data_IF_017535646831
#
_entry.id   IF_017535646831
#
_cell.length_a   1.000
_cell.length_b   1.000
_cell.length_c   1.000
_cell.angle_alpha   90.00
_cell.angle_beta   90.00
_cell.angle_gamma   90.00
#
_symmetry.space_group_name_H-M   'P 1'
#
loop_
_entity.id
_entity.type
_entity.pdbx_description
1 polymer ?
#
# COMPACT_ATOMS: atom_id res chain seq x y z
N UNK A 1 -44.16 -18.86 -12.53
CA UNK A 1 -42.64 -18.13 -13.02
C UNK A 1 -42.16 -17.14 -11.97
N UNK A 2 -42.52 -16.60 -10.97
CA UNK A 2 -41.89 -15.42 -9.93
C UNK A 2 -41.42 -15.97 -8.81
N UNK A 3 -40.86 -16.68 -8.20
CA UNK A 3 -39.57 -16.88 -7.27
C UNK A 3 -38.47 -17.19 -7.16
N UNK A 4 -37.93 -16.77 -8.20
CA UNK A 4 -36.12 -17.30 -8.26
C UNK A 4 -35.76 -16.09 -8.80
N UNK A 5 -36.01 -14.63 -8.91
CA UNK A 5 -35.06 -13.94 -9.06
C UNK A 5 -35.35 -12.86 -8.28
N UNK A 6 -35.13 -12.91 -6.64
CA UNK A 6 -35.02 -12.18 -5.36
C UNK A 6 -33.81 -12.95 -4.53
N UNK A 7 -33.37 -14.14 -4.86
CA UNK A 7 -31.95 -14.58 -3.64
C UNK A 7 -30.76 -14.06 -4.30
N UNK A 8 -30.41 -13.57 -6.07
CA UNK A 8 -29.34 -13.49 -6.18
C UNK A 8 -28.76 -11.71 -5.74
N UNK A 9 -29.80 -10.36 -5.35
CA UNK A 9 -29.32 -9.45 -5.09
C UNK A 9 -29.04 -9.29 -3.50
N UNK A 10 -29.59 -10.47 -2.56
CA UNK A 10 -28.76 -10.32 -1.24
C UNK A 10 -27.77 -11.07 -0.95
N UNK A 11 -26.94 -11.68 -1.81
CA UNK A 11 -25.77 -12.44 -1.79
C UNK A 11 -24.46 -11.42 -2.26
N UNK A 12 -24.71 -10.29 -2.94
CA UNK A 12 -23.87 -9.71 -3.86
C UNK A 12 -23.81 -8.49 -2.61
N UNK A 13 -24.59 -7.97 -1.56
CA UNK A 13 -24.83 -6.87 -1.09
C UNK A 13 -23.95 -7.46 0.36
N UNK A 14 -24.25 -8.58 0.67
CA UNK A 14 -23.28 -9.05 1.90
C UNK A 14 -21.70 -9.18 1.71
N UNK A 15 -21.00 -9.42 0.76
CA UNK A 15 -19.69 -9.44 -0.09
C UNK A 15 -19.18 -7.85 -0.16
N UNK A 16 -19.99 -6.82 -0.40
CA UNK A 16 -18.96 -5.59 -0.40
C UNK A 16 -19.44 -4.34 0.80
N UNK A 17 -20.51 -4.89 1.68
CA UNK A 17 -20.40 -4.49 3.09
C UNK A 17 -19.42 -4.89 4.23
N UNK A 18 -18.84 -6.39 3.87
CA UNK A 18 -17.93 -7.35 4.61
C UNK A 18 -16.40 -6.49 5.09
N UNK A 19 -15.83 -6.08 3.59
CA UNK A 19 -14.72 -5.01 3.94
C UNK A 19 -15.06 -3.98 4.97
N UNK A 20 -15.89 -3.35 5.14
CA UNK A 20 -15.86 -2.02 5.36
C UNK A 20 -16.32 -2.74 7.22
N UNK A 21 -17.01 -3.92 7.03
CA UNK A 21 -17.14 -4.59 8.28
C UNK A 21 -15.58 -4.55 9.07
N UNK A 22 -14.95 -5.57 8.23
CA UNK A 22 -13.90 -5.82 8.77
C UNK A 22 -12.45 -4.77 8.81
N UNK A 23 -12.57 -3.49 8.11
CA UNK A 23 -12.48 -2.47 8.65
C UNK A 23 -12.69 -1.77 9.79
N UNK A 24 -13.83 -1.62 10.05
CA UNK A 24 -14.09 -1.21 11.00
C UNK A 24 -13.91 -2.16 12.55
N UNK A 25 -14.00 -3.76 12.68
CA UNK A 25 -13.40 -4.19 13.34
C UNK A 25 -12.05 -4.50 13.77
N UNK A 26 -11.33 -4.31 12.64
CA UNK A 26 -10.31 -4.06 12.60
C UNK A 26 -9.36 -2.56 13.61
N UNK A 27 -9.55 -1.50 12.82
CA UNK A 27 -9.82 -0.37 14.00
C UNK A 27 -10.45 -0.33 15.08
N UNK A 28 -11.67 -1.36 15.31
CA UNK A 28 -12.22 -1.45 16.99
C UNK A 28 -11.11 -2.36 17.55
N UNK A 29 -10.66 -2.88 16.94
CA UNK A 29 -9.41 -4.28 17.33
C UNK A 29 -7.80 -3.16 17.80
N UNK A 30 -7.51 -2.20 17.33
CA UNK A 30 -6.74 -1.54 17.45
C UNK A 30 -6.93 -0.75 18.32
N UNK A 31 -8.22 -0.18 18.44
CA UNK A 31 -8.76 0.67 20.01
C UNK A 31 -8.71 -0.29 21.33
N UNK A 32 -9.94 -1.37 21.11
CA UNK A 32 -9.51 -2.46 22.09
C UNK A 32 -8.76 -3.29 22.24
N UNK A 33 -7.61 -3.59 22.73
CA UNK A 33 -6.56 -4.10 22.58
C UNK A 33 -7.00 -5.59 23.25
N UNK A 34 -7.88 -6.12 22.69
CA UNK A 34 -8.61 -7.59 23.01
C UNK A 34 -8.40 -8.29 22.01
N UNK A 35 -7.67 -9.62 22.50
CA UNK A 35 -6.26 -10.36 21.28
C UNK A 35 -7.74 -11.33 20.62
N UNK A 36 -8.99 -11.18 20.57
CA UNK A 36 -9.74 -11.94 19.49
C UNK A 36 -9.92 -12.30 17.71
N UNK A 37 -8.89 -13.01 17.80
CA UNK A 37 -8.59 -14.34 16.15
C UNK A 37 -6.98 -14.46 16.65
N UNK A 38 -6.79 -15.88 17.06
CA UNK A 38 -5.69 -16.06 16.74
C UNK A 38 -5.31 -15.95 15.35
N UNK A 39 -3.96 -15.34 14.94
CA UNK A 39 -3.30 -15.36 13.69
C UNK A 39 -3.29 -16.47 12.53
N UNK A 40 -3.43 -17.75 13.67
CA UNK A 40 -3.18 -19.27 13.07
C UNK A 40 -4.86 -18.76 12.63
N UNK A 41 -5.77 -19.05 13.59
CA UNK A 41 -7.33 -19.30 13.15
C UNK A 41 -7.82 -18.33 11.49
N UNK A 42 -7.47 -17.03 11.18
CA UNK A 42 -7.31 -16.50 10.64
C UNK A 42 -6.99 -16.72 9.18
N UNK A 43 -5.70 -17.66 9.78
CA UNK A 43 -5.31 -17.94 8.39
C UNK A 43 -5.46 -18.95 7.93
N UNK A 44 -6.24 -20.07 8.94
CA UNK A 44 -6.89 -21.40 8.77
C UNK A 44 -8.08 -21.16 7.67
N UNK A 45 -8.62 -19.92 8.66
CA UNK A 45 -9.98 -19.70 7.59
C UNK A 45 -10.23 -18.89 6.19
N UNK A 46 -8.73 -18.11 5.81
CA UNK A 46 -8.49 -17.91 4.52
C UNK A 46 -7.96 -18.89 3.72
N UNK A 47 -7.76 -20.32 4.09
CA UNK A 47 -7.04 -20.84 3.87
C UNK A 47 -8.92 -21.99 2.90
N UNK A 48 -9.57 -21.63 3.83
CA UNK A 48 -10.60 -22.79 3.88
C UNK A 48 -11.47 -21.98 2.98
N UNK A 49 -11.61 -20.92 2.48
CA UNK A 49 -12.58 -19.32 1.83
C UNK A 49 -11.82 -19.77 0.24
N UNK A 50 -13.27 -19.61 -1.11
CA UNK A 50 -12.65 -19.13 -1.90
C UNK A 50 -13.12 -17.83 -2.27
N UNK A 51 -13.49 -17.26 -1.52
CA UNK A 51 -13.81 -15.55 -1.58
C UNK A 51 -12.73 -14.43 -1.50
N UNK A 52 -11.65 -14.00 -3.10
CA UNK A 52 -10.44 -13.42 -2.63
C UNK A 52 -10.90 -12.18 -1.90
N UNK A 53 -12.49 -11.50 -1.65
CA UNK A 53 -12.64 -10.22 -0.81
C UNK A 53 -12.38 -10.70 0.46
N UNK A 54 -12.73 -12.03 1.18
CA UNK A 54 -12.76 -12.09 2.10
C UNK A 54 -10.88 -12.83 2.78
N UNK A 55 -9.95 -13.18 1.77
CA UNK A 55 -8.64 -13.63 2.30
C UNK A 55 -8.12 -12.51 2.07
N UNK A 56 -8.48 -11.11 1.25
CA UNK A 56 -7.52 -10.16 1.45
C UNK A 56 -8.22 -8.82 2.37
N UNK A 57 -9.24 -9.48 2.86
CA UNK A 57 -9.91 -8.74 4.43
C UNK A 57 -8.98 -9.41 5.57
N UNK A 58 -9.07 -10.58 5.53
CA UNK A 58 -7.81 -11.47 6.65
C UNK A 58 -6.46 -11.06 6.43
N UNK A 59 -6.09 -11.05 5.63
CA UNK A 59 -5.13 -10.92 5.21
C UNK A 59 -4.25 -9.64 5.83
N UNK A 60 -5.05 -8.63 5.25
CA UNK A 60 -4.81 -7.33 6.07
C UNK A 60 -5.32 -7.52 7.62
N UNK A 61 -6.52 -7.97 8.16
CA UNK A 61 -6.86 -8.39 9.72
C UNK A 61 -5.29 -8.52 10.43
N UNK A 62 -4.81 -9.42 9.69
CA UNK A 62 -3.86 -10.57 10.38
C UNK A 62 -2.57 -9.11 10.03
N UNK A 63 -2.44 -8.36 9.47
CA UNK A 63 -1.55 -7.25 9.44
C UNK A 63 -1.40 -6.49 10.18
N UNK A 64 -2.67 -5.96 10.73
CA UNK A 64 -2.82 -5.05 11.55
C UNK A 64 -2.77 -5.24 13.75
N UNK A 65 -2.98 -6.72 13.80
CA UNK A 65 -2.40 -7.70 14.39
C UNK A 65 -1.07 -7.32 14.78
N UNK A 66 -0.10 -7.69 14.16
CA UNK A 66 0.92 -7.61 14.08
C UNK A 66 1.64 -6.12 14.26
N UNK A 67 1.03 -4.78 14.35
CA UNK A 67 1.27 -3.52 14.27
C UNK A 67 2.18 -2.81 15.94
N UNK A 68 3.89 -3.08 15.39
CA UNK A 68 4.70 -2.50 15.99
C UNK A 68 5.14 -3.56 16.96
N UNK A 69 5.02 -5.13 17.04
CA UNK A 69 5.51 -5.96 17.42
C UNK A 69 6.67 -6.77 16.34
N UNK A 70 7.45 -6.24 16.03
CA UNK A 70 8.99 -5.97 15.57
C UNK A 70 8.63 -7.58 14.81
N UNK A 71 9.90 -8.04 15.77
CA UNK A 71 10.66 -9.40 15.79
C UNK A 71 9.47 -10.58 16.13
N UNK A 72 8.84 -10.30 17.14
CA UNK A 72 7.93 -11.06 17.83
C UNK A 72 7.35 -11.64 16.14
N UNK A 73 7.00 -10.81 15.05
CA UNK A 73 6.03 -10.82 13.95
C UNK A 73 6.76 -11.27 13.01
N UNK A 74 7.83 -12.13 13.10
CA UNK A 74 9.02 -12.58 12.17
C UNK A 74 8.29 -14.13 11.81
N UNK A 75 7.89 -14.93 12.80
CA UNK A 75 7.70 -16.32 12.52
C UNK A 75 6.38 -16.17 11.76
N UNK A 76 4.90 -15.29 11.72
CA UNK A 76 4.14 -15.14 11.21
C UNK A 76 4.49 -14.84 9.71
N UNK A 77 5.54 -13.64 9.34
CA UNK A 77 5.62 -12.98 8.40
C UNK A 77 6.27 -14.15 7.54
N UNK A 78 7.15 -15.40 7.49
CA UNK A 78 7.63 -15.85 7.23
C UNK A 78 7.11 -17.23 7.10
N UNK A 79 6.34 -17.68 7.41
CA UNK A 79 5.08 -18.63 7.45
C UNK A 79 4.02 -17.98 6.22
N UNK A 80 3.82 -16.73 5.97
CA UNK A 80 2.74 -16.27 5.37
C UNK A 80 3.49 -15.70 3.75
N UNK A 81 4.77 -15.88 4.32
CA UNK A 81 5.92 -15.55 2.84
C UNK A 81 5.61 -16.76 1.62
N UNK A 82 5.84 -18.01 2.88
CA UNK A 82 6.09 -18.85 1.39
C UNK A 82 4.88 -19.55 1.26
N UNK A 83 3.51 -19.04 1.25
CA UNK A 83 2.24 -19.47 0.71
C UNK A 83 1.91 -19.43 -0.57
N UNK A 84 1.85 -20.13 -1.20
CA UNK A 84 0.72 -20.37 -2.07
C UNK A 84 0.20 -19.36 -3.22
N UNK A 85 -0.71 -18.67 -2.16
CA UNK A 85 -1.83 -17.57 -2.55
C UNK A 85 -0.78 -16.47 -2.95
N UNK A 86 -0.71 -15.45 -3.90
CA UNK A 86 -0.59 -14.42 -4.15
C UNK A 86 -1.33 -13.16 -2.96
N UNK A 87 -2.87 -13.46 -2.81
CA UNK A 87 -3.79 -12.55 -2.02
C UNK A 87 -3.17 -12.63 -0.20
N UNK A 88 -2.44 -13.89 0.05
CA UNK A 88 -1.77 -14.09 1.46
C UNK A 88 -0.49 -13.46 1.54
N UNK A 89 0.18 -14.08 0.30
CA UNK A 89 1.83 -12.83 0.03
C UNK A 89 1.51 -11.05 0.62
N UNK A 90 0.47 -10.69 -0.59
CA UNK A 90 0.09 -9.42 -0.28
C UNK A 90 -0.21 -8.96 1.13
N UNK A 91 -0.53 -9.53 1.93
CA UNK A 91 -1.67 -9.31 3.04
C UNK A 91 0.17 -9.28 3.36
N UNK A 92 1.32 -9.91 3.81
CA UNK A 92 2.35 -10.33 4.22
C UNK A 92 2.98 -8.64 4.29
N UNK A 93 3.36 -8.01 3.41
CA UNK A 93 3.68 -7.34 2.57
C UNK A 93 3.73 -5.73 3.75
N UNK A 94 2.36 -5.73 3.75
CA UNK A 94 1.36 -5.00 4.72
C UNK A 94 1.63 -5.78 5.99
N UNK A 95 1.83 -6.91 6.85
CA UNK A 95 2.38 -6.93 8.13
C UNK A 95 3.78 -6.46 8.44
N UNK A 96 4.84 -7.01 7.51
CA UNK A 96 6.13 -6.71 7.75
C UNK A 96 5.94 -4.78 7.55
N UNK A 97 5.36 -4.21 6.51
CA UNK A 97 5.56 -2.68 6.91
C UNK A 97 5.00 -2.46 8.64
N UNK A 98 3.83 -2.97 8.97
CA UNK A 98 3.22 -2.46 10.23
C UNK A 98 4.15 -3.22 10.96
N UNK A 99 4.72 -4.04 11.27
CA UNK A 99 5.74 -4.49 12.19
C UNK A 99 6.88 -3.67 12.43
N UNK A 100 7.27 -3.33 11.28
CA UNK A 100 8.56 -2.45 11.27
C UNK A 100 8.09 -0.86 10.96
N UNK A 101 6.97 -0.38 11.18
CA UNK A 101 6.73 1.14 10.68
C UNK A 101 7.98 1.67 11.23
N UNK A 102 8.51 2.91 11.20
CA UNK A 102 9.25 3.79 11.54
C UNK A 102 10.59 3.40 12.17
N UNK A 103 11.17 2.38 11.75
CA UNK A 103 12.00 1.84 12.02
C UNK A 103 13.23 1.64 11.32
N UNK A 104 13.22 1.84 10.39
CA UNK A 104 14.24 1.57 9.36
C UNK A 104 15.29 0.58 9.07
N UNK A 105 14.72 -0.57 9.97
CA UNK A 105 15.27 -1.80 9.75
C UNK A 105 15.89 -1.88 8.46
N UNK A 106 17.10 -2.65 8.59
CA UNK A 106 17.80 -2.76 6.78
C UNK A 106 17.23 -4.26 6.56
N UNK A 107 17.14 -5.22 7.55
CA UNK A 107 16.56 -6.59 7.33
C UNK A 107 15.10 -6.23 6.41
N UNK A 108 14.26 -5.76 7.36
CA UNK A 108 13.00 -5.35 6.44
C UNK A 108 12.71 -5.25 5.35
N UNK A 109 13.72 -4.08 5.18
CA UNK A 109 14.15 -3.12 3.75
C UNK A 109 14.61 -4.04 2.93
N UNK A 110 15.59 -4.58 2.72
CA UNK A 110 15.94 -5.95 2.04
C UNK A 110 14.82 -6.90 1.49
N UNK A 111 14.33 -7.42 2.56
CA UNK A 111 13.20 -8.17 2.39
C UNK A 111 12.17 -7.61 1.32
N UNK A 112 11.75 -6.60 1.82
CA UNK A 112 10.66 -5.73 0.46
C UNK A 112 11.47 -5.67 -0.68
N UNK A 113 12.39 -5.09 -0.56
CA UNK A 113 13.32 -4.65 -2.11
C UNK A 113 13.10 -6.46 -3.02
N UNK A 114 13.49 -7.04 -1.75
CA UNK A 114 13.62 -8.67 -3.13
C UNK A 114 12.17 -9.22 -3.39
N UNK A 115 11.19 -9.19 -2.38
CA UNK A 115 10.01 -9.44 -2.64
C UNK A 115 9.60 -8.43 -3.94
N UNK A 116 9.79 -7.22 -4.23
CA UNK A 116 9.05 -6.11 -5.28
C UNK A 116 10.10 -6.93 -6.89
N UNK A 117 10.80 -7.30 -6.68
CA UNK A 117 11.69 -8.02 -8.00
C UNK A 117 11.26 -9.55 -8.10
N UNK A 118 11.71 -10.12 -6.98
CA UNK A 118 11.23 -11.43 -7.16
C UNK A 118 10.13 -12.08 -7.48
N UNK A 119 8.67 -11.86 -6.70
CA UNK A 119 7.93 -12.09 -6.97
C UNK A 119 6.91 -12.48 -8.37
N UNK A 120 6.14 -13.29 -8.51
CA UNK A 120 5.45 -13.77 -9.90
C UNK A 120 4.20 -12.73 -9.98
N UNK A 121 3.74 -12.45 -8.81
CA UNK A 121 2.32 -11.44 -8.79
C UNK A 121 2.90 -10.08 -8.90
N UNK A 122 2.02 -9.28 -9.46
CA UNK A 122 1.87 -7.49 -9.81
C UNK A 122 1.53 -6.92 -8.51
N UNK A 123 0.48 -7.82 -8.00
CA UNK A 123 -0.04 -6.93 -6.66
C UNK A 123 0.75 -6.99 -5.40
N UNK A 124 1.59 -7.96 -5.21
CA UNK A 124 2.76 -8.23 -3.86
C UNK A 124 3.93 -7.40 -4.89
N UNK A 125 4.35 -7.15 -5.77
CA UNK A 125 5.39 -6.46 -6.18
C UNK A 125 4.90 -5.09 -5.94
N UNK A 126 3.92 -4.55 -6.20
CA UNK A 126 3.43 -3.00 -5.82
C UNK A 126 3.56 -2.85 -4.22
N UNK A 127 2.55 -3.40 -3.72
CA UNK A 127 2.80 -3.58 -2.31
C UNK A 127 4.01 -3.80 -1.28
N UNK A 128 5.30 -4.45 -1.61
CA UNK A 128 6.36 -4.09 -1.37
C UNK A 128 6.82 -3.49 -1.56
N UNK A 129 6.60 -2.11 -2.77
CA UNK A 129 7.27 -1.07 -3.05
C UNK A 129 6.77 -0.16 -2.26
N UNK A 130 5.34 0.21 -1.83
CA UNK A 130 4.34 0.73 -1.18
C UNK A 130 4.88 0.72 0.23
N UNK A 131 5.06 -0.41 1.04
CA UNK A 131 5.41 -0.88 2.00
C UNK A 131 6.83 -0.54 2.88
N UNK A 132 7.90 0.29 2.11
CA UNK A 132 9.03 0.85 2.22
C UNK A 132 8.62 2.23 2.73
N UNK A 133 7.49 2.71 2.17
CA UNK A 133 7.14 3.74 2.28
C UNK A 133 7.07 4.02 4.17
N UNK A 134 6.40 3.21 4.33
CA UNK A 134 5.78 2.75 5.85
C UNK A 134 7.11 2.21 6.68
N UNK A 135 7.87 1.50 6.45
CA UNK A 135 9.31 1.51 7.02
C UNK A 135 10.51 2.79 7.41
N UNK A 136 10.25 3.53 6.11
CA UNK A 136 11.10 4.65 6.01
C UNK A 136 10.79 6.00 6.01
N UNK A 137 9.37 6.10 6.60
CA UNK A 137 8.73 7.18 7.00
C UNK A 137 9.38 8.34 7.91
N UNK A 138 10.17 7.38 8.86
CA UNK A 138 11.17 8.18 10.00
C UNK A 138 12.16 8.87 9.31
N UNK A 139 12.80 8.18 8.35
CA UNK A 139 14.20 8.68 7.61
C UNK A 139 13.74 9.29 6.10
N UNK A 140 12.98 10.28 5.90
CA UNK A 140 12.53 10.61 4.87
C UNK A 140 13.33 10.97 3.60
N UNK A 141 14.28 11.36 3.78
CA UNK A 141 15.44 10.97 3.28
C UNK A 141 16.13 9.99 2.35
N UNK A 142 16.04 9.32 2.75
CA UNK A 142 16.87 7.83 2.19
C UNK A 142 15.60 7.34 1.37
N UNK A 143 14.36 7.76 1.56
CA UNK A 143 13.24 6.54 0.33
C UNK A 143 13.35 7.01 -0.72
N UNK A 144 13.69 8.40 -1.10
CA UNK A 144 13.64 8.43 -2.47
C UNK A 144 15.26 8.06 -3.35
N UNK A 145 16.48 8.00 -2.64
CA UNK A 145 17.31 7.61 -2.84
C UNK A 145 17.24 5.61 -3.01
N UNK A 146 16.73 5.17 -2.45
CA UNK A 146 15.73 3.64 -2.34
C UNK A 146 15.02 3.09 -3.85
N UNK A 147 14.05 4.24 -3.70
CA UNK A 147 13.27 4.09 -4.76
C UNK A 147 13.29 4.82 -5.88
N UNK A 148 14.50 5.08 -6.42
CA UNK A 148 15.12 5.66 -7.36
C UNK A 148 15.15 5.01 -8.87
N UNK A 149 16.06 3.75 -8.48
CA UNK A 149 16.15 2.10 -9.07
C UNK A 149 14.68 1.52 -9.44
N UNK A 150 13.56 2.45 -8.60
CA UNK A 150 12.58 1.02 -8.63
C UNK A 150 11.68 1.96 -9.73
N UNK A 151 11.15 3.04 -9.36
CA UNK A 151 10.74 4.41 -10.26
C UNK A 151 10.94 4.40 -12.19
N UNK A 152 12.21 3.38 -12.25
CA UNK A 152 12.53 3.72 -13.77
C UNK A 152 12.52 1.83 -14.58
N UNK A 153 11.50 0.91 -13.23
CA UNK A 153 11.08 -0.79 -13.72
C UNK A 153 10.79 -0.49 -14.66
N UNK A 154 10.83 -1.59 -15.70
CA UNK A 154 9.88 -2.02 -17.00
C UNK A 154 8.34 -2.09 -16.39
N UNK A 155 8.28 -3.00 -15.34
CA UNK A 155 6.76 -3.13 -14.35
C UNK A 155 6.38 -2.17 -14.30
N UNK A 156 4.97 -1.66 -14.64
CA UNK A 156 4.67 -0.47 -14.15
C UNK A 156 3.52 -0.46 -12.79
N UNK A 157 3.71 -1.73 -12.41
CA UNK A 157 3.06 -2.29 -10.81
C UNK A 157 3.76 -1.57 -10.05
N UNK A 158 5.31 -1.80 -10.72
CA UNK A 158 6.61 -1.45 -9.17
C UNK A 158 7.02 -0.03 -9.36
N UNK A 159 6.48 0.47 -10.45
CA UNK A 159 7.04 2.31 -10.84
C UNK A 159 5.63 2.99 -10.65
N UNK A 160 4.42 2.33 -10.09
CA UNK A 160 3.45 2.65 -9.66
C UNK A 160 3.66 3.10 -7.87
N UNK A 161 4.00 2.11 -7.18
CA UNK A 161 4.74 2.00 -6.24
C UNK A 161 5.42 2.52 -5.14
N UNK A 162 6.50 3.37 -6.40
CA UNK A 162 7.84 3.89 -6.15
C UNK A 162 7.24 5.02 -5.34
N UNK A 163 5.98 5.68 -6.39
CA UNK A 163 5.64 7.05 -6.02
C UNK A 163 5.13 7.47 -4.60
N UNK A 164 4.13 6.17 -4.86
CA UNK A 164 3.35 5.93 -3.58
C UNK A 164 4.37 6.15 -1.90
N UNK A 165 5.07 5.09 -2.61
CA UNK A 165 6.49 5.45 -1.10
C UNK A 165 7.07 6.42 -0.64
N UNK A 166 7.18 6.81 -1.83
CA UNK A 166 8.18 8.35 -1.18
C UNK A 166 6.64 9.63 -1.20
N UNK A 167 5.36 9.24 -1.47
CA UNK A 167 4.50 10.48 -1.13
C UNK A 167 3.89 10.05 0.86
N UNK A 168 4.14 8.81 1.14
CA UNK A 168 3.82 8.20 2.14
C UNK A 168 4.94 8.58 3.16
N UNK A 169 6.50 8.41 2.59
CA UNK A 169 7.01 8.79 3.40
C UNK A 169 7.67 10.28 3.46
N UNK A 170 7.87 11.03 3.13
CA UNK A 170 7.63 12.01 2.52
C UNK A 170 6.53 13.26 2.65
N UNK A 171 5.54 12.62 3.16
CA UNK A 171 4.20 14.05 3.56
C UNK A 171 4.40 14.90 4.27
N UNK A 172 4.81 16.04 3.60
CA UNK A 172 4.21 17.64 4.52
C UNK A 172 6.25 17.69 4.45
N UNK A 173 6.61 17.44 3.86
CA UNK A 173 8.42 17.52 4.26
C UNK A 173 8.68 18.37 3.28
N UNK A 174 8.12 18.74 2.34
CA UNK A 174 8.31 19.43 1.03
C UNK A 174 9.74 19.04 0.53
N UNK A 175 10.34 18.08 0.24
CA UNK A 175 11.85 17.52 0.07
C UNK A 175 11.71 17.91 -1.75
N UNK A 176 12.57 18.62 -1.68
CA UNK A 176 12.94 18.87 -3.40
C UNK A 176 13.29 17.48 -3.99
N UNK A 177 14.62 16.68 -3.46
CA UNK A 177 14.88 15.61 -3.91
C UNK A 177 13.59 14.64 -4.37
N UNK A 178 12.49 14.55 -3.76
CA UNK A 178 11.45 14.01 -4.03
C UNK A 178 10.30 14.11 -4.83
N UNK A 179 10.03 15.59 -5.04
CA UNK A 179 9.68 16.64 -5.95
C UNK A 179 10.23 16.29 -7.37
N UNK A 180 11.53 16.06 -7.56
CA UNK A 180 12.20 15.98 -8.61
C UNK A 180 12.26 14.66 -9.23
N UNK A 181 12.17 13.43 -8.01
CA UNK A 181 12.14 12.47 -8.59
C UNK A 181 10.73 12.06 -9.14
N UNK A 182 9.56 12.85 -8.92
CA UNK A 182 8.26 12.05 -9.29
C UNK A 182 7.73 12.83 -10.44
N UNK A 183 8.14 14.26 -10.46
CA UNK A 183 8.47 15.25 -12.15
C UNK A 183 8.45 14.15 -13.15
N UNK A 184 9.12 13.38 -13.88
CA UNK A 184 9.16 12.23 -14.95
C UNK A 184 7.90 11.59 -14.83
N UNK A 185 7.68 10.99 -13.88
CA UNK A 185 6.62 10.16 -13.28
C UNK A 185 5.09 10.54 -13.76
N UNK A 186 4.75 11.93 -13.54
CA UNK A 186 3.74 12.68 -13.59
C UNK A 186 3.75 12.52 -15.26
N UNK A 187 4.20 12.48 -16.07
CA UNK A 187 3.99 12.04 -17.40
C UNK A 187 4.45 10.91 -17.84
N UNK A 188 4.00 9.80 -16.84
CA UNK A 188 4.77 8.19 -17.41
C UNK A 188 3.68 8.35 -18.91
N UNK A 189 4.05 7.03 -19.66
CA UNK A 189 3.22 6.36 -20.60
C UNK A 189 1.95 5.22 -19.69
N UNK A 190 1.62 5.13 -18.72
CA UNK A 190 1.01 4.34 -18.20
C UNK A 190 0.43 5.54 -17.25
N UNK A 191 -1.30 5.30 -17.18
CA UNK A 191 -2.49 6.35 -16.53
C UNK A 191 -2.32 6.03 -15.04
N UNK A 192 -2.15 4.67 -14.64
CA UNK A 192 -2.51 4.66 -12.76
C UNK A 192 -0.88 4.81 -12.68
N UNK A 193 0.28 5.30 -13.25
CA UNK A 193 1.64 5.07 -12.57
C UNK A 193 1.65 6.78 -12.76
N UNK A 194 0.85 7.36 -13.85
CA UNK A 194 0.80 9.12 -13.54
C UNK A 194 -0.21 9.25 -12.82
N UNK A 195 -1.39 8.63 -12.28
CA UNK A 195 -2.08 9.21 -11.14
C UNK A 195 -1.69 9.10 -9.83
N UNK A 196 -0.63 7.88 -9.38
CA UNK A 196 0.33 7.86 -8.80
C UNK A 196 0.91 8.77 -8.44
N UNK A 197 1.99 9.38 -9.19
CA UNK A 197 2.38 10.12 -8.98
C UNK A 197 1.82 11.90 -8.85
N UNK A 198 0.86 12.09 -9.05
CA UNK A 198 -0.25 13.06 -8.85
C UNK A 198 -0.51 13.09 -7.38
N UNK A 199 -0.89 11.97 -7.42
CA UNK A 199 -1.56 11.51 -5.49
C UNK A 199 -0.08 11.79 -4.70
N UNK A 200 1.06 11.55 -5.23
CA UNK A 200 2.25 11.58 -4.07
C UNK A 200 2.68 13.01 -3.98
N UNK A 201 2.93 13.47 -5.29
CA UNK A 201 2.88 14.70 -5.52
C UNK A 201 2.48 16.02 -4.28
N UNK A 202 0.96 15.61 -4.35
CA UNK A 202 -0.08 15.99 -3.44
C UNK A 202 0.11 16.09 -2.12
N UNK A 203 0.44 14.88 -1.91
CA UNK A 203 0.74 14.45 -0.32
C UNK A 203 2.30 15.43 0.05
N UNK A 204 3.34 15.68 -0.51
CA UNK A 204 4.73 15.68 -0.55
C UNK A 204 4.52 17.20 -0.52
N UNK A 205 3.62 18.14 -1.41
CA UNK A 205 3.06 19.71 -1.49
C UNK A 205 2.29 19.81 -0.25
N UNK A 206 1.32 18.79 0.65
CA UNK A 206 0.70 19.65 1.11
C UNK A 206 1.26 20.95 2.30
N UNK A 207 0.16 21.81 2.42
CA UNK A 207 0.41 22.84 2.70
C UNK A 207 1.59 23.96 2.62
N UNK A 208 2.20 23.16 1.61
CA UNK A 208 3.43 24.02 0.90
C UNK A 208 2.38 25.48 0.07
N UNK A 209 3.04 26.81 -0.58
CA UNK A 209 3.19 27.93 -0.53
C UNK A 209 3.79 28.22 -1.83
N UNK A 210 3.13 28.96 -2.73
CA UNK A 210 4.20 29.35 -4.11
C UNK A 210 5.30 30.47 -3.79
N UNK A 211 5.19 31.14 -2.22
CA UNK A 211 6.48 31.84 -1.75
C UNK A 211 7.48 30.84 -1.57
N UNK A 212 7.24 30.07 -1.13
CA UNK A 212 8.05 28.99 -0.22
C UNK A 212 8.69 27.99 -1.98
N UNK A 213 8.07 27.62 -2.36
CA UNK A 213 8.17 26.70 -3.63
C UNK A 213 7.51 26.97 -4.67
N UNK A 214 8.12 27.72 -6.11
CA UNK A 214 7.56 27.99 -6.88
C UNK A 214 6.85 27.15 -7.93
N UNK A 215 7.40 25.58 -7.90
CA UNK A 215 6.60 24.20 -8.13
C UNK A 215 5.07 24.45 -8.26
N UNK A 216 5.22 24.62 -6.75
CA UNK A 216 3.46 24.15 -6.04
C UNK A 216 2.45 24.92 -7.03
N UNK A 217 3.34 26.39 -8.03
CA UNK A 217 2.13 26.78 -8.43
C UNK A 217 1.85 26.26 -9.78
N UNK A 218 2.91 25.78 -10.77
CA UNK A 218 3.33 24.91 -11.71
C UNK A 218 2.57 23.78 -11.59
N UNK A 219 2.79 23.03 -10.21
CA UNK A 219 1.90 21.79 -9.86
C UNK A 219 0.63 21.74 -10.51
N UNK A 220 -0.56 22.86 -9.52
CA UNK A 220 -2.05 23.48 -9.51
C UNK A 220 -2.44 23.78 -10.79
N UNK A 221 -1.25 24.54 -11.77
CA UNK A 221 -1.80 24.51 -12.85
C UNK A 221 -1.91 23.34 -14.07
N UNK A 222 -1.07 22.64 -13.34
CA UNK A 222 -1.22 21.25 -14.49
C UNK A 222 -2.41 20.14 -14.25
N UNK A 223 -2.67 20.54 -12.95
CA UNK A 223 -3.73 19.53 -12.43
C UNK A 223 -4.82 20.09 -13.16
N UNK A 224 -5.36 21.41 -13.15
CA UNK A 224 -6.69 22.42 -13.76
C UNK A 224 -6.36 21.70 -14.99
N UNK A 225 -5.08 21.55 -15.82
CA UNK A 225 -5.33 21.38 -17.30
C UNK A 225 -5.51 19.94 -17.10
N UNK A 226 -5.44 18.97 -16.54
CA UNK A 226 -5.90 18.05 -16.79
C UNK A 226 -6.99 17.47 -16.39
N UNK A 227 -7.77 18.19 -15.34
CA UNK A 227 -9.55 18.22 -14.83
C UNK A 227 -10.37 18.99 -16.26
N UNK A 228 -9.70 19.71 -17.19
CA UNK A 228 -10.01 20.43 -17.68
C UNK A 228 -9.79 19.45 -19.15
N UNK A 229 -9.04 18.80 -19.15
CA UNK A 229 -9.08 17.86 -20.63
C UNK A 229 -9.87 16.62 -20.50
N UNK A 230 -10.63 16.66 -21.96
CA UNK A 230 -11.57 16.06 -22.34
C UNK A 230 -11.04 14.97 -22.88
N UNK A 231 -9.94 14.27 -23.11
CA UNK A 231 -9.05 13.21 -23.81
C UNK A 231 -8.25 13.12 -22.84
#
# INVERSE_FOLDING_TARGET
MRKYARTSRMFCTRIVLWPAKQLVLAWACLWFAQPVRRPPEMLAYAHDTQHEKIIRGLSLGIALTVYGREEEADTLIEQMTRDQDPILRYGVMYALALAYRGTANNKAIHQLLHFAVSDVSDDVRRTAVLALGFVLYNKPEQTPRIVSLLSESYNPHVRYGAPLAVGISCAGSGLSEAISLLEPLTSDIIDFVRQGALIAMAMIMIQTNESYDSRVGAFRRKLEKIILDKH
#
